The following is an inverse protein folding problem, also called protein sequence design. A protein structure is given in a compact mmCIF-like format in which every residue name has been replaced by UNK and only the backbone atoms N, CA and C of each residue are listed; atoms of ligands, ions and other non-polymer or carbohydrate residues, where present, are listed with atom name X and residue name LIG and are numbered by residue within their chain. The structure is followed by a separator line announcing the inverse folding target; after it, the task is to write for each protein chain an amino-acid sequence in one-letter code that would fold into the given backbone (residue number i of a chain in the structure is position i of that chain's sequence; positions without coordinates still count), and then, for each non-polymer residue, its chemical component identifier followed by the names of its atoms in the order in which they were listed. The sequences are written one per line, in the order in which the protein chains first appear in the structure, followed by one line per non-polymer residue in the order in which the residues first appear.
data_IF_185129356082
#
_entry.id   IF_185129356082
#
_cell.length_a   1.000
_cell.length_b   1.000
_cell.length_c   1.000
_cell.angle_alpha   90.00
_cell.angle_beta   90.00
_cell.angle_gamma   90.00
#
_symmetry.space_group_name_H-M   'P 1'
#
loop_
_entity.id
_entity.type
_entity.pdbx_description
1 polymer ?
#
# COMPACT_ATOMS: atom_id res chain seq x y z
N UNK A 1 -18.06 -14.05 1.37
CA UNK A 1 -18.92 -13.05 1.26
C UNK A 1 -18.02 -12.16 0.80
N UNK A 2 -17.91 -10.49 0.22
CA UNK A 2 -16.79 -9.78 0.35
C UNK A 2 -17.86 -8.41 0.78
N UNK A 3 -16.95 -7.73 2.28
CA UNK A 3 -17.56 -6.53 2.61
C UNK A 3 -16.29 -5.29 2.88
N UNK A 4 -16.76 -4.35 1.75
CA UNK A 4 -16.05 -3.59 1.16
C UNK A 4 -16.32 -1.74 2.44
N UNK A 5 -15.18 -0.96 1.86
CA UNK A 5 -15.61 0.28 3.53
C UNK A 5 -16.08 -0.63 4.67
N UNK A 6 -15.44 -1.09 5.29
CA UNK A 6 -15.99 -1.31 6.71
C UNK A 6 -16.16 -0.20 7.19
N UNK A 7 -14.91 0.45 7.27
CA UNK A 7 -14.79 1.53 7.75
C UNK A 7 -16.26 2.59 7.95
N UNK A 8 -16.93 2.35 7.02
CA UNK A 8 -18.06 3.32 6.84
C UNK A 8 -19.27 2.79 7.67
N UNK A 9 -19.16 1.51 8.78
CA UNK A 9 -20.28 1.42 9.06
C UNK A 9 -19.80 0.43 10.24
N UNK A 10 -19.97 1.39 11.60
CA UNK A 10 -19.22 0.44 12.70
C UNK A 10 -20.58 -0.51 13.13
N UNK A 11 -21.87 -0.42 12.95
CA UNK A 11 -22.39 -1.32 12.75
C UNK A 11 -22.95 -2.78 12.48
N UNK A 12 -22.00 -2.97 11.18
CA UNK A 12 -21.86 -3.58 10.19
C UNK A 12 -20.33 -4.51 10.94
N UNK A 13 -18.99 -3.95 11.72
CA UNK A 13 -17.86 -4.18 11.56
C UNK A 13 -18.31 -5.05 13.27
N UNK A 14 -19.15 -4.09 14.01
CA UNK A 14 -19.57 -4.72 15.28
C UNK A 14 -20.05 -6.17 15.72
N UNK A 15 -20.41 -6.55 14.46
CA UNK A 15 -21.45 -7.56 13.85
C UNK A 15 -20.86 -8.55 12.70
N UNK A 16 -19.17 -8.46 12.87
CA UNK A 16 -18.74 -9.34 11.73
C UNK A 16 -18.50 -10.49 13.14
N UNK A 17 -18.25 -10.51 14.15
CA UNK A 17 -18.51 -11.60 14.98
C UNK A 17 -19.66 -13.13 14.69
N UNK A 18 -20.65 -12.43 14.93
CA UNK A 18 -21.86 -12.79 14.42
C UNK A 18 -22.39 -13.29 13.16
N UNK A 19 -21.87 -12.71 12.24
CA UNK A 19 -21.87 -13.27 10.98
C UNK A 19 -20.96 -14.93 10.58
N UNK A 20 -19.63 -14.55 11.20
CA UNK A 20 -18.80 -15.62 11.30
C UNK A 20 -19.00 -17.09 11.87
N UNK A 21 -20.20 -16.59 13.48
CA UNK A 21 -20.90 -17.70 13.71
C UNK A 21 -22.22 -18.33 13.29
N UNK A 22 -23.06 -17.51 12.48
CA UNK A 22 -24.07 -17.89 12.14
C UNK A 22 -24.70 -18.42 10.51
N UNK A 23 -23.54 -17.39 9.55
CA UNK A 23 -23.47 -17.62 8.97
C UNK A 23 -21.90 -18.70 8.23
N UNK A 24 -22.62 -19.87 7.82
CA UNK A 24 -20.90 -20.80 7.30
C UNK A 24 -20.52 -20.46 6.01
N UNK A 25 -20.14 -19.09 5.82
CA UNK A 25 -19.41 -18.50 5.08
C UNK A 25 -17.86 -18.00 5.66
N UNK A 26 -16.81 -17.76 4.64
CA UNK A 26 -15.92 -17.36 4.87
C UNK A 26 -16.00 -15.57 4.60
N UNK A 27 -15.87 -14.42 5.53
CA UNK A 27 -15.72 -12.86 4.89
C UNK A 27 -14.49 -12.86 4.85
N UNK A 28 -14.22 -12.13 3.68
CA UNK A 28 -13.13 -11.02 3.92
C UNK A 28 -13.72 -9.73 3.81
N UNK A 29 -13.06 -9.05 4.42
CA UNK A 29 -13.53 -7.44 5.05
C UNK A 29 -12.16 -6.69 3.83
N UNK A 30 -12.42 -5.01 3.69
CA UNK A 30 -11.37 -4.24 3.26
C UNK A 30 -11.91 -2.95 3.80
N UNK A 31 -10.66 -2.69 3.78
CA UNK A 31 -11.24 -0.39 4.41
C UNK A 31 -9.95 -0.22 3.74
N UNK A 32 -10.01 1.07 3.00
CA UNK A 32 -8.68 2.16 2.59
C UNK A 32 -8.48 3.02 4.16
N UNK A 33 -9.30 3.12 5.48
CA UNK A 33 -8.80 4.38 5.77
C UNK A 33 -9.08 3.14 7.29
N UNK A 34 -7.73 2.60 7.53
CA UNK A 34 -8.03 1.79 9.04
C UNK A 34 -7.72 2.59 10.20
N UNK A 35 -7.28 3.86 10.13
CA UNK A 35 -7.79 4.85 11.47
C UNK A 35 -8.99 5.40 12.23
N UNK A 36 -10.11 5.00 11.24
CA UNK A 36 -11.48 4.70 11.44
C UNK A 36 -12.18 4.07 12.26
N UNK A 37 -11.39 2.69 12.13
CA UNK A 37 -11.61 1.55 13.23
C UNK A 37 -11.38 1.38 14.29
N UNK A 38 -10.57 2.89 14.93
CA UNK A 38 -9.98 2.70 15.88
C UNK A 38 -10.82 3.83 17.16
N UNK A 39 -11.79 4.17 16.28
CA UNK A 39 -12.66 5.17 16.73
C UNK A 39 -13.64 4.71 18.01
N UNK A 40 -14.08 4.80 18.87
CA UNK A 40 -14.88 4.05 20.12
C UNK A 40 -15.72 3.45 19.84
N UNK A 41 -16.82 3.80 18.63
CA UNK A 41 -17.90 3.27 18.12
C UNK A 41 -17.57 1.79 17.69
N UNK A 42 -15.96 1.53 17.07
CA UNK A 42 -15.71 -0.10 16.88
C UNK A 42 -15.37 -0.57 17.34
N UNK A 43 -16.07 -1.50 17.95
CA UNK A 43 -15.43 -2.45 19.16
C UNK A 43 -14.30 -4.01 18.37
N UNK A 44 -13.44 -3.45 18.56
CA UNK A 44 -12.33 -4.59 18.57
C UNK A 44 -12.35 -6.23 19.19
N UNK A 45 -12.83 -6.91 18.01
CA UNK A 45 -13.05 -8.47 17.95
C UNK A 45 -11.46 -9.08 17.95
N UNK A 46 -10.96 -9.23 18.92
CA UNK A 46 -9.83 -9.89 18.74
C UNK A 46 -9.93 -11.43 19.25
N UNK A 47 -9.75 -11.89 18.20
CA UNK A 47 -9.32 -13.56 17.93
C UNK A 47 -10.30 -14.15 16.95
N UNK A 48 -11.52 -13.38 16.26
CA UNK A 48 -12.14 -13.47 15.35
C UNK A 48 -11.96 -12.95 13.84
N UNK A 49 -10.50 -12.56 13.98
CA UNK A 49 -10.46 -11.80 12.49
C UNK A 49 -8.83 -11.82 12.31
N UNK A 50 -8.16 -12.32 10.76
CA UNK A 50 -7.06 -12.70 10.23
C UNK A 50 -6.59 -10.69 9.68
N UNK A 51 -5.46 -10.58 10.28
CA UNK A 51 -5.03 -9.19 8.85
C UNK A 51 -4.38 -9.67 8.33
N UNK A 52 -4.57 -9.30 6.90
CA UNK A 52 -4.00 -9.37 5.76
C UNK A 52 -3.75 -8.01 4.90
N UNK A 53 -2.26 -8.08 5.15
CA UNK A 53 -2.00 -6.05 4.60
C UNK A 53 -1.12 -6.54 3.39
N UNK A 54 -1.52 -5.99 2.45
CA UNK A 54 -1.39 -5.98 0.97
C UNK A 54 -0.45 -4.69 0.63
N UNK A 55 0.97 -5.01 0.29
CA UNK A 55 2.07 -3.74 -0.40
C UNK A 55 2.22 -3.28 -1.21
N UNK A 56 2.89 -2.55 -1.93
CA UNK A 56 3.26 -2.39 -3.21
C UNK A 56 4.13 -3.31 -3.49
N UNK A 57 4.06 -3.56 -5.25
CA UNK A 57 5.31 -4.73 -5.73
C UNK A 57 6.17 -4.51 -4.89
N UNK A 58 7.24 -5.84 -4.21
CA UNK A 58 8.65 -5.86 -3.99
C UNK A 58 9.47 -5.77 -5.34
N UNK A 59 10.81 -6.00 -5.08
CA UNK A 59 11.69 -5.90 -6.03
C UNK A 59 11.77 -7.51 -6.77
N UNK A 60 11.09 -8.14 -5.92
CA UNK A 60 11.43 -9.61 -6.91
C UNK A 60 10.13 -9.23 -7.72
N UNK A 61 8.65 -9.17 -7.25
CA UNK A 61 8.04 -9.31 -7.66
C UNK A 61 7.63 -8.08 -9.42
N UNK A 62 8.33 -6.61 -9.03
CA UNK A 62 8.48 -6.41 -9.89
C UNK A 62 9.72 -6.86 -11.35
N UNK A 63 10.43 -7.66 -10.52
CA UNK A 63 11.40 -8.58 -11.63
C UNK A 63 10.27 -9.51 -12.52
N UNK A 64 9.58 -10.48 -11.72
CA UNK A 64 8.20 -11.14 -11.85
C UNK A 64 7.82 -10.46 -13.33
N UNK A 65 7.48 -8.74 -12.28
CA UNK A 65 6.57 -7.94 -14.01
C UNK A 65 7.09 -8.01 -14.87
N UNK A 66 8.60 -7.91 -14.92
CA UNK A 66 9.69 -8.08 -16.13
C UNK A 66 9.40 -9.08 -16.82
N UNK A 67 9.28 -10.12 -16.35
CA UNK A 67 9.78 -11.90 -16.87
C UNK A 67 11.16 -12.19 -16.89
N UNK A 68 11.78 -11.26 -15.67
CA UNK A 68 12.93 -11.46 -15.51
C UNK A 68 13.14 -12.13 -14.05
N UNK A 69 12.59 -12.84 -13.80
CA UNK A 69 12.58 -13.37 -12.48
C UNK A 69 13.45 -14.33 -12.22
N UNK A 70 14.04 -15.29 -13.15
CA UNK A 70 15.13 -16.10 -13.02
C UNK A 70 16.45 -15.37 -12.86
N UNK A 71 16.39 -14.20 -12.94
CA UNK A 71 17.46 -12.99 -12.46
C UNK A 71 17.99 -13.29 -11.22
N UNK A 72 16.94 -13.49 -9.93
CA UNK A 72 16.62 -12.98 -8.77
C UNK A 72 17.47 -14.68 -8.18
N UNK A 73 16.27 -15.83 -8.48
CA UNK A 73 17.12 -16.97 -8.16
C UNK A 73 18.01 -17.15 -8.69
N UNK A 74 19.33 -16.42 -9.27
CA UNK A 74 20.54 -16.04 -9.61
C UNK A 74 21.46 -15.52 -8.42
N UNK A 75 20.73 -15.05 -7.00
CA UNK A 75 21.28 -14.65 -5.76
C UNK A 75 21.32 -15.52 -5.09
N UNK A 76 22.96 -15.49 -4.63
CA UNK A 76 23.08 -16.81 -3.55
C UNK A 76 22.45 -15.86 -2.31
N UNK A 77 22.49 -16.75 -1.09
CA UNK A 77 21.73 -16.24 0.56
C UNK A 77 22.52 -14.97 1.17
N UNK A 78 23.70 -14.51 0.00
CA UNK A 78 24.37 -13.53 0.63
C UNK A 78 24.17 -12.32 -0.59
N UNK A 79 23.21 -12.29 -1.14
CA UNK A 79 22.94 -11.18 -2.25
C UNK A 79 24.23 -11.09 -3.24
N UNK A 80 25.06 -12.31 -3.48
CA UNK A 80 26.06 -12.38 -4.56
C UNK A 80 26.09 -13.42 -6.02
N UNK A 81 26.34 -13.11 -6.79
CA UNK A 81 25.74 -13.40 -8.58
C UNK A 81 27.04 -13.70 -9.08
N UNK A 82 27.06 -13.92 -10.25
CA UNK A 82 27.65 -13.30 -11.67
C UNK A 82 28.02 -11.74 -11.47
N UNK A 83 28.75 -11.47 -12.13
CA UNK A 83 29.24 -10.18 -12.54
C UNK A 83 27.93 -9.56 -13.56
N UNK A 84 27.49 -10.42 -14.41
CA UNK A 84 26.46 -10.03 -15.74
C UNK A 84 25.25 -10.46 -14.80
N UNK A 85 24.92 -10.99 -14.49
CA UNK A 85 23.59 -10.86 -13.40
C UNK A 85 23.70 -9.75 -12.21
N UNK A 86 24.55 -9.61 -11.48
CA UNK A 86 24.90 -8.32 -10.78
C UNK A 86 24.28 -7.14 -11.72
N UNK A 87 25.01 -6.96 -12.72
CA UNK A 87 24.86 -5.35 -13.78
C UNK A 87 23.50 -5.96 -14.13
N UNK A 88 22.95 -6.65 -14.71
CA UNK A 88 21.53 -6.34 -15.21
C UNK A 88 20.61 -6.02 -13.59
N UNK A 89 20.66 -7.05 -12.40
CA UNK A 89 19.89 -6.52 -11.60
C UNK A 89 20.09 -4.91 -10.79
N UNK A 90 21.64 -4.59 -11.10
CA UNK A 90 21.48 -3.15 -10.38
C UNK A 90 20.51 -2.13 -11.44
N UNK A 91 20.79 -2.79 -12.66
CA UNK A 91 19.90 -1.49 -13.69
C UNK A 91 18.69 -1.55 -13.22
N UNK A 92 18.03 -2.74 -13.14
CA UNK A 92 16.62 -2.75 -12.59
C UNK A 92 16.40 -2.55 -11.52
N UNK A 93 17.17 -2.75 -10.40
CA UNK A 93 16.78 -1.63 -9.35
C UNK A 93 16.81 -0.55 -8.93
N UNK A 94 17.67 -0.10 -9.79
CA UNK A 94 17.87 1.56 -10.38
C UNK A 94 16.72 2.03 -10.85
N UNK A 95 16.29 1.68 -11.62
CA UNK A 95 14.57 1.43 -12.44
C UNK A 95 13.29 1.63 -11.11
N UNK A 96 13.44 0.51 -10.38
CA UNK A 96 12.55 0.22 -9.05
C UNK A 96 12.57 1.20 -8.39
N UNK A 97 14.05 1.46 -8.03
CA UNK A 97 14.05 2.61 -6.90
C UNK A 97 13.54 4.21 -6.98
N UNK A 98 13.64 4.55 -8.44
CA UNK A 98 12.89 5.73 -8.92
C UNK A 98 11.40 5.60 -9.24
N UNK A 99 10.72 4.53 -9.55
CA UNK A 99 8.84 4.58 -10.14
C UNK A 99 8.50 3.67 -8.82
N UNK A 100 8.93 3.19 -7.89
CA UNK A 100 8.20 2.41 -6.78
C UNK A 100 8.19 1.16 -7.46
N UNK A 101 6.82 0.43 -6.62
CA UNK A 101 5.94 -0.63 -6.84
C UNK A 101 4.52 -0.81 -6.89
N UNK A 102 4.53 0.44 -6.87
CA UNK A 102 2.75 0.98 -7.24
C UNK A 102 2.56 0.33 -8.68
N UNK A 103 1.12 -0.78 -8.40
CA UNK A 103 0.94 -2.03 -9.75
C UNK A 103 0.83 -1.35 -10.51
N UNK A 104 0.01 -0.06 -10.98
CA UNK A 104 -0.41 1.24 -12.18
C UNK A 104 0.90 1.50 -12.32
N UNK A 105 1.89 2.21 -11.92
CA UNK A 105 3.06 2.68 -12.19
C UNK A 105 4.02 1.60 -12.67
N UNK A 106 4.47 0.76 -11.95
CA UNK A 106 4.88 -0.42 -12.83
C UNK A 106 4.53 -1.01 -14.37
N UNK A 107 3.11 -1.12 -14.13
CA UNK A 107 2.08 -1.63 -15.44
C UNK A 107 2.65 -0.57 -16.80
N UNK A 108 2.37 0.92 -16.03
CA UNK A 108 3.05 2.24 -17.41
C UNK A 108 4.83 2.14 -17.40
N UNK A 109 5.24 1.42 -16.62
CA UNK A 109 6.80 1.51 -16.94
C UNK A 109 6.55 0.18 -17.99
N UNK A 110 6.01 -0.79 -17.64
CA UNK A 110 5.81 -1.92 -18.98
C UNK A 110 5.37 -1.82 -20.17
N UNK A 111 4.56 -1.15 -20.27
CA UNK A 111 4.16 -0.37 -21.67
C UNK A 111 4.96 0.10 -22.23
N UNK A 112 5.38 1.68 -21.75
CA UNK A 112 6.42 2.60 -22.30
C UNK A 112 7.60 2.26 -22.12
N UNK A 113 8.11 1.81 -21.16
CA UNK A 113 9.60 1.66 -21.10
C UNK A 113 10.46 3.18 -20.88
N UNK A 114 9.41 4.06 -20.25
CA UNK A 114 9.17 5.22 -19.74
C UNK A 114 9.17 5.18 -18.25
N UNK A 115 10.77 5.81 -17.85
CA UNK A 115 10.35 6.01 -16.12
C UNK A 115 9.44 7.47 -15.87
N UNK A 116 9.78 8.80 -17.29
CA UNK A 116 8.89 9.91 -16.88
C UNK A 116 7.50 9.32 -17.29
N UNK A 117 7.28 8.34 -17.92
CA UNK A 117 5.76 8.10 -18.28
C UNK A 117 5.04 7.69 -16.66
N UNK A 118 5.83 6.60 -16.52
CA UNK A 118 5.72 5.90 -14.66
C UNK A 118 5.40 6.67 -13.24
N UNK A 119 6.45 7.85 -14.13
CA UNK A 119 6.18 9.04 -12.78
C UNK A 119 5.00 9.63 -12.79
N UNK A 120 4.48 9.74 -14.17
CA UNK A 120 3.65 11.03 -14.31
C UNK A 120 2.41 10.31 -13.57
N UNK A 121 2.40 8.84 -13.70
CA UNK A 121 1.42 7.75 -13.44
C UNK A 121 1.40 8.15 -11.45
N UNK A 122 2.59 8.33 -10.96
CA UNK A 122 2.37 7.87 -9.63
C UNK A 122 2.37 9.54 -9.25
N UNK A 123 2.41 10.40 -9.90
CA UNK A 123 1.93 11.88 -9.42
C UNK A 123 0.63 11.72 -9.71
N UNK A 124 -0.57 11.25 -9.90
CA UNK A 124 -1.69 11.19 -10.31
C UNK A 124 -2.21 10.34 -8.97
N UNK A 125 -1.60 9.66 -8.60
CA UNK A 125 -1.99 8.12 -7.14
C UNK A 125 -1.41 8.97 -6.10
N UNK A 126 -0.60 10.09 -6.01
CA UNK A 126 -0.08 11.04 -4.94
C UNK A 126 -1.29 12.06 -4.98
N UNK A 127 -1.69 12.45 -6.00
CA UNK A 127 -2.60 13.27 -5.79
C UNK A 127 -3.99 12.88 -5.60
N UNK A 128 -4.23 12.03 -5.61
CA UNK A 128 -5.18 10.98 -5.44
C UNK A 128 -5.34 11.15 -3.81
N UNK A 129 -4.93 10.58 -3.36
CA UNK A 129 -4.33 10.42 -1.58
C UNK A 129 -4.36 11.50 -1.30
N UNK A 130 -3.78 12.87 -1.61
CA UNK A 130 -3.73 13.91 -0.78
C UNK A 130 -5.03 14.45 -1.19
N UNK A 131 -6.12 14.42 -1.54
CA UNK A 131 -7.08 15.13 -2.05
C UNK A 131 -8.51 14.12 -1.05
N UNK A 132 -7.99 12.63 -1.33
CA UNK A 132 -9.04 11.86 -0.15
C UNK A 132 -8.23 12.42 1.36
N UNK A 133 -7.21 12.42 1.95
CA UNK A 133 -6.80 12.45 2.72
C UNK A 133 -7.08 14.72 3.59
N UNK A 134 -7.50 15.66 2.35
CA UNK A 134 -8.25 16.49 2.67
C UNK A 134 -9.21 16.24 3.38
N UNK A 135 -10.26 15.22 2.79
CA UNK A 135 -11.74 15.00 2.48
C UNK A 135 -11.49 14.75 4.18
N UNK A 136 -11.13 13.49 4.79
CA UNK A 136 -11.35 12.61 5.70
C UNK A 136 -10.94 13.99 6.85
N UNK A 137 -9.72 14.60 6.74
CA UNK A 137 -9.19 16.01 7.82
C UNK A 137 -10.21 16.71 7.87
N UNK A 138 -11.16 17.28 7.04
CA UNK A 138 -12.39 18.54 6.68
C UNK A 138 -13.68 17.69 7.66
N UNK A 139 -13.28 16.58 7.95
CA UNK A 139 -14.76 15.87 8.20
C UNK A 139 -14.76 16.26 10.31
N UNK A 140 -15.97 16.67 10.59
CA UNK A 140 -16.16 17.75 12.03
C UNK A 140 -15.52 16.62 13.07
N UNK A 141 -15.84 15.34 12.95
CA UNK A 141 -15.47 14.03 13.84
C UNK A 141 -14.02 13.93 14.26
N UNK A 142 -13.21 14.69 13.46
CA UNK A 142 -11.73 14.85 13.20
C UNK A 142 -11.13 15.97 14.14
N UNK A 143 -11.84 17.25 13.40
CA UNK A 143 -11.55 18.51 14.10
C UNK A 143 -11.10 18.16 16.07
N UNK A 144 -12.16 17.27 16.33
CA UNK A 144 -12.41 17.65 17.77
C UNK A 144 -11.56 16.61 18.85
N UNK A 145 -10.83 16.04 17.62
CA UNK A 145 -9.38 15.08 18.10
C UNK A 145 -8.46 15.83 17.80
N UNK A 146 -7.72 16.69 19.15
CA UNK A 146 -6.55 17.31 18.96
C UNK A 146 -5.33 16.12 19.29
N UNK A 147 -5.51 15.31 17.83
CA UNK A 147 -4.94 14.37 17.92
C UNK A 147 -3.38 14.82 17.02
N UNK A 148 -2.62 13.76 18.28
CA UNK A 148 -0.96 13.86 17.74
C UNK A 148 -0.80 13.24 16.68
N UNK A 149 -1.29 13.73 15.93
CA UNK A 149 -0.45 13.22 13.97
C UNK A 149 -0.11 14.03 13.67
N UNK A 150 1.19 13.90 13.63
CA UNK A 150 2.41 14.67 13.16
C UNK A 150 1.65 14.92 11.27
N UNK A 151 0.97 16.06 11.43
CA UNK A 151 0.43 16.49 9.64
C UNK A 151 1.38 16.30 8.91
N UNK A 152 0.99 15.59 8.05
CA UNK A 152 1.86 15.37 6.29
C UNK A 152 2.79 16.58 6.33
N UNK A 153 2.52 17.59 6.69
CA UNK A 153 3.53 19.04 6.07
C UNK A 153 4.59 18.12 7.21
N UNK A 154 5.11 17.49 8.34
CA UNK A 154 6.04 17.13 8.94
C UNK A 154 6.66 16.09 8.41
N UNK A 155 6.01 15.33 7.73
CA UNK A 155 6.87 14.23 6.75
C UNK A 155 7.21 14.72 5.30
N UNK A 156 6.44 16.05 5.31
CA UNK A 156 7.09 16.09 3.55
C UNK A 156 8.62 17.48 4.09
N UNK A 157 8.53 17.97 5.40
CA UNK A 157 9.76 18.79 5.69
C UNK A 157 10.59 18.18 6.17
N UNK A 158 10.82 16.50 6.09
CA UNK A 158 11.96 16.05 6.55
C UNK A 158 12.62 14.98 5.21
N UNK A 159 12.09 15.48 4.16
CA UNK A 159 12.38 15.10 2.56
C UNK A 159 13.74 15.92 2.63
N UNK A 160 14.93 15.68 2.49
CA UNK A 160 16.57 16.63 2.61
C UNK A 160 16.10 17.09 0.91
N UNK A 161 16.43 17.94 0.57
CA UNK A 161 16.27 18.97 -0.25
C UNK A 161 17.67 19.28 -0.41
N UNK A 162 18.40 18.33 -1.39
CA UNK A 162 19.88 18.16 -1.38
C UNK A 162 20.40 16.78 -2.16
N UNK A 163 20.63 17.19 -3.19
CA UNK A 163 21.59 16.90 -4.17
C UNK A 163 21.01 16.83 -5.37
#
# INVERSE_FOLDING_TARGET
MIIDEIQESAAIYNRIRDFTRQLKSDFIITGSYPGRILDREFKYSAGDLESLEIHTLDFEEFLQALGEASLYEELDLYGQSADEVHQKLSEYYSIYTKIGGYPAVVLRYLENRSIEDANAELLKIIKLFTNESKRYFNDSHIRNRKARFLTSRALLDTVPTGL
#
